data_IF_172009323970
#
_entry.id   IF_172009323970
#
_cell.length_a   1.000
_cell.length_b   1.000
_cell.length_c   1.000
_cell.angle_alpha   90.00
_cell.angle_beta   90.00
_cell.angle_gamma   90.00
#
_symmetry.space_group_name_H-M   'P 1'
#
loop_
_entity.id
_entity.type
_entity.pdbx_description
1 polymer ?
#
# COMPACT_ATOMS: atom_id res chain seq x y z
N UNK A 1 -11.73 -19.36 3.80
CA UNK A 1 -12.99 -18.27 3.97
C UNK A 1 -13.72 -18.45 4.89
N UNK A 2 -13.93 -17.08 5.65
CA UNK A 2 -15.31 -17.01 6.64
C UNK A 2 -16.40 -16.89 6.04
N UNK A 3 -16.63 -16.76 4.90
CA UNK A 3 -17.73 -16.22 4.20
C UNK A 3 -19.20 -17.67 4.10
N UNK A 4 -18.58 -18.80 4.62
CA UNK A 4 -19.59 -19.76 5.13
C UNK A 4 -20.13 -19.81 6.47
N UNK A 5 -19.23 -19.12 7.26
CA UNK A 5 -19.58 -18.74 8.70
C UNK A 5 -20.95 -17.16 8.58
N UNK A 6 -21.04 -16.95 8.08
CA UNK A 6 -21.53 -15.51 8.29
C UNK A 6 -23.04 -15.75 7.50
N UNK A 7 -24.19 -15.66 8.48
CA UNK A 7 -25.58 -15.49 7.52
C UNK A 7 -26.08 -14.87 6.92
N UNK A 8 -26.68 -15.32 5.79
CA UNK A 8 -26.78 -14.22 4.55
C UNK A 8 -27.39 -12.80 4.78
N UNK A 9 -27.80 -12.84 6.09
CA UNK A 9 -28.40 -11.46 6.82
C UNK A 9 -27.47 -10.43 6.75
N UNK A 10 -26.38 -10.79 6.95
CA UNK A 10 -25.29 -10.14 7.92
C UNK A 10 -23.81 -10.25 6.84
N UNK A 11 -24.35 -10.75 5.92
CA UNK A 11 -23.34 -11.20 5.11
C UNK A 11 -22.13 -9.90 4.64
N UNK A 12 -22.52 -8.90 4.37
CA UNK A 12 -21.74 -7.52 3.98
C UNK A 12 -20.80 -7.14 5.49
N UNK A 13 -20.72 -8.12 6.71
CA UNK A 13 -19.66 -7.73 7.63
C UNK A 13 -18.00 -7.66 7.19
N UNK A 14 -18.48 -9.25 5.48
CA UNK A 14 -17.07 -9.20 4.90
C UNK A 14 -16.64 -8.44 4.59
N UNK A 15 -17.43 -7.41 3.60
CA UNK A 15 -17.32 -6.16 2.92
C UNK A 15 -16.31 -5.06 4.09
N UNK A 16 -17.33 -4.92 4.79
CA UNK A 16 -17.16 -3.67 5.97
C UNK A 16 -15.39 -4.24 6.63
N UNK A 17 -15.03 -5.41 6.68
CA UNK A 17 -14.07 -5.86 7.76
C UNK A 17 -12.72 -5.54 6.72
N UNK A 18 -13.00 -6.06 5.46
CA UNK A 18 -12.29 -5.60 4.03
C UNK A 18 -11.66 -4.30 3.47
N UNK A 19 -12.59 -3.20 4.07
CA UNK A 19 -12.45 -2.08 3.65
C UNK A 19 -12.03 -1.20 4.59
N UNK A 20 -11.08 -0.08 5.09
CA UNK A 20 -10.21 0.03 6.02
C UNK A 20 -11.50 1.57 6.13
N UNK A 21 -12.61 1.85 5.58
CA UNK A 21 -13.46 3.07 5.33
C UNK A 21 -13.76 3.01 7.24
N UNK A 22 -13.97 1.49 7.66
CA UNK A 22 -14.23 1.60 9.29
C UNK A 22 -13.79 1.89 9.99
N UNK A 23 -12.23 2.20 9.80
CA UNK A 23 -11.01 2.76 11.00
C UNK A 23 -11.12 4.14 11.26
N UNK A 24 -11.50 4.88 10.42
CA UNK A 24 -11.77 6.41 10.79
C UNK A 24 -13.75 6.68 11.11
N UNK A 25 -14.49 5.47 10.85
CA UNK A 25 -15.86 5.61 11.01
C UNK A 25 -16.25 5.23 12.37
N UNK A 26 -16.81 5.52 13.33
CA UNK A 26 -17.04 5.70 14.49
C UNK A 26 -17.89 4.18 14.69
N UNK A 27 -18.90 4.80 13.71
CA UNK A 27 -20.36 4.12 14.21
C UNK A 27 -19.73 2.37 13.92
N UNK A 28 -18.62 2.12 12.59
CA UNK A 28 -18.16 0.97 12.27
C UNK A 28 -17.38 0.47 12.97
N UNK A 29 -16.76 1.20 13.56
CA UNK A 29 -16.08 0.76 14.78
C UNK A 29 -17.12 0.09 16.23
N UNK A 30 -17.88 0.86 16.32
CA UNK A 30 -18.95 0.36 17.50
C UNK A 30 -19.67 -1.20 16.80
N UNK A 31 -19.99 -1.27 15.81
CA UNK A 31 -20.60 -1.82 15.45
C UNK A 31 -20.13 -3.15 15.66
N UNK A 32 -18.34 -3.65 14.86
CA UNK A 32 -17.69 -4.49 15.43
C UNK A 32 -17.43 -5.10 16.89
N UNK A 33 -17.47 -4.14 17.55
CA UNK A 33 -17.78 -4.12 19.40
C UNK A 33 -19.04 -4.52 19.84
N UNK A 34 -20.11 -4.34 18.94
CA UNK A 34 -21.18 -5.18 19.25
C UNK A 34 -21.15 -6.51 19.01
N UNK A 35 -20.15 -6.75 18.26
CA UNK A 35 -20.25 -8.36 17.32
C UNK A 35 -20.31 -8.97 18.88
N UNK A 36 -18.64 -9.24 19.39
CA UNK A 36 -17.94 -9.93 20.46
C UNK A 36 -16.80 -8.38 20.81
N UNK A 37 -17.23 -7.46 22.24
CA UNK A 37 -15.95 -6.56 22.73
C UNK A 37 -14.85 -7.16 23.49
N UNK A 38 -14.85 -8.34 23.92
CA UNK A 38 -13.63 -9.12 23.98
C UNK A 38 -12.91 -9.91 23.01
N UNK A 39 -13.62 -10.37 22.28
CA UNK A 39 -12.76 -10.77 20.80
C UNK A 39 -12.27 -9.21 20.13
N UNK A 40 -13.40 -8.37 20.51
CA UNK A 40 -12.54 -7.58 19.32
C UNK A 40 -11.35 -6.53 20.18
N UNK A 41 -10.76 -6.80 21.48
CA UNK A 41 -10.03 -6.29 22.56
C UNK A 41 -8.42 -7.38 21.93
N UNK A 42 -8.80 -8.67 21.63
CA UNK A 42 -7.84 -9.68 21.58
C UNK A 42 -7.03 -9.65 20.57
N UNK A 43 -8.69 -9.76 19.68
CA UNK A 43 -7.86 -9.12 17.90
C UNK A 43 -7.13 -8.37 17.71
N UNK A 44 -6.86 -7.63 19.12
CA UNK A 44 -6.03 -6.01 18.69
C UNK A 44 -7.42 -4.88 17.60
N UNK A 45 -8.32 -4.69 17.55
CA UNK A 45 -9.32 -4.44 16.85
C UNK A 45 -9.00 -4.31 15.53
N UNK A 46 -8.86 -5.81 14.60
CA UNK A 46 -9.08 -6.74 13.76
C UNK A 46 -10.17 -7.05 13.28
N UNK A 47 -10.96 -6.78 11.97
CA UNK A 47 -11.98 -6.87 12.15
C UNK A 47 -11.99 -8.37 11.62
N UNK A 48 -10.95 -8.84 10.26
CA UNK A 48 -10.70 -9.78 9.56
C UNK A 48 -10.58 -11.26 10.93
N UNK A 49 -9.38 -10.49 11.56
CA UNK A 49 -9.27 -11.98 12.77
C UNK A 49 -10.10 -12.19 13.30
N UNK A 50 -11.02 -11.24 13.65
CA UNK A 50 -12.45 -10.97 14.43
C UNK A 50 -13.38 -12.02 13.94
N UNK A 51 -13.86 -11.92 13.12
CA UNK A 51 -14.02 -12.75 11.99
C UNK A 51 -14.06 -14.03 11.87
N UNK A 52 -12.23 -14.43 11.58
CA UNK A 52 -11.87 -15.77 12.01
C UNK A 52 -11.89 -16.88 12.98
N UNK A 53 -11.97 -15.78 14.00
CA UNK A 53 -12.12 -16.06 15.49
C UNK A 53 -13.39 -16.36 16.42
N UNK A 54 -14.54 -15.50 15.48
CA UNK A 54 -16.24 -15.86 15.87
C UNK A 54 -16.96 -17.05 15.64
N UNK A 55 -17.39 -17.14 17.14
CA UNK A 55 -18.30 -18.52 16.02
C UNK A 55 -19.61 -18.18 15.87
N UNK A 56 -19.56 -19.17 14.56
CA UNK A 56 -21.05 -19.41 14.13
C UNK A 56 -22.32 -18.86 15.04
N UNK A 57 -22.50 -19.31 15.54
CA UNK A 57 -23.89 -19.40 16.80
C UNK A 57 -24.23 -17.97 17.50
N UNK A 58 -22.63 -17.15 17.58
CA UNK A 58 -23.01 -15.62 17.74
C UNK A 58 -23.38 -14.86 16.76
N UNK A 59 -22.67 -15.68 15.72
CA UNK A 59 -23.06 -14.41 14.31
C UNK A 59 -24.54 -14.86 14.07
N UNK A 60 -25.27 -15.96 14.29
CA UNK A 60 -26.29 -16.74 14.19
C UNK A 60 -27.47 -15.49 15.13
N UNK A 61 -26.99 -15.68 16.18
CA UNK A 61 -27.68 -14.69 16.69
C UNK A 61 -27.93 -13.04 16.74
N UNK A 62 -26.74 -12.94 16.21
CA UNK A 62 -26.83 -11.29 15.80
C UNK A 62 -27.73 -11.00 14.66
N UNK A 63 -27.60 -11.70 13.73
CA UNK A 63 -27.99 -11.96 12.93
C UNK A 63 -30.03 -12.21 12.54
N UNK A 64 -30.32 -12.14 14.12
CA UNK A 64 -31.39 -12.16 14.29
C UNK A 64 -32.04 -10.94 15.79
N UNK A 65 -31.06 -10.24 15.91
CA UNK A 65 -31.03 -9.12 17.24
C UNK A 65 -31.34 -7.88 16.26
N UNK A 66 -32.90 -7.22 16.97
CA UNK A 66 -33.02 -6.18 16.17
C UNK A 66 -32.36 -4.87 16.52
N UNK A 67 -31.27 -5.05 17.77
CA UNK A 67 -30.60 -3.42 18.16
C UNK A 67 -29.14 -4.05 17.28
N UNK A 68 -28.86 -5.26 17.31
CA UNK A 68 -27.64 -5.11 16.14
C UNK A 68 -27.85 -4.88 14.42
N UNK A 69 -28.86 -5.27 14.05
CA UNK A 69 -29.51 -5.29 12.76
C UNK A 69 -29.94 -3.69 12.27
N UNK A 70 -30.40 -3.12 13.49
CA UNK A 70 -30.44 -1.72 13.22
C UNK A 70 -29.12 -1.16 12.81
N UNK A 71 -28.33 -1.12 14.29
CA UNK A 71 -26.90 -0.50 13.63
C UNK A 71 -26.56 -0.80 12.61
N UNK A 72 -26.16 -2.39 12.14
CA UNK A 72 -25.63 -2.56 10.70
C UNK A 72 -25.91 -2.38 9.74
N UNK A 73 -27.57 -2.06 9.28
CA UNK A 73 -28.06 -1.53 8.05
C UNK A 73 -27.65 0.01 7.66
N UNK A 74 -27.58 0.93 9.22
CA UNK A 74 -27.62 2.29 8.97
C UNK A 74 -25.92 2.18 8.98
N UNK A 75 -24.97 1.57 9.31
CA UNK A 75 -23.48 1.36 8.75
C UNK A 75 -23.32 0.76 7.29
N UNK A 76 -24.00 0.60 7.24
CA UNK A 76 -23.92 -0.21 5.96
C UNK A 76 -24.43 0.77 4.69
N UNK A 77 -25.36 2.00 4.99
CA UNK A 77 -26.06 2.66 4.51
C UNK A 77 -24.99 3.79 4.21
N UNK A 78 -24.27 4.14 5.50
CA UNK A 78 -23.50 4.94 5.63
C UNK A 78 -22.30 4.98 4.25
N UNK A 79 -21.80 3.38 4.25
CA UNK A 79 -20.57 2.76 3.47
C UNK A 79 -21.11 2.61 2.31
N UNK A 80 -21.94 2.69 2.10
CA UNK A 80 -23.25 2.55 0.38
C UNK A 80 -22.95 4.24 0.33
N UNK A 81 -23.40 5.09 0.73
CA UNK A 81 -23.65 6.95 0.76
C UNK A 81 -21.98 7.17 0.15
N UNK A 82 -21.03 6.75 0.75
CA UNK A 82 -19.63 7.45 1.14
C UNK A 82 -19.27 6.69 -0.32
N UNK A 83 -19.07 5.67 -0.45
CA UNK A 83 -18.35 4.92 -1.78
C UNK A 83 -19.53 5.14 -3.29
N UNK A 84 -20.81 5.51 -2.68
CA UNK A 84 -21.52 5.49 -4.47
C UNK A 84 -21.57 6.70 -4.50
N UNK A 85 -22.02 7.57 -3.47
CA UNK A 85 -22.00 9.16 -4.08
C UNK A 85 -21.94 10.38 -4.84
N UNK A 86 -22.61 10.60 -5.91
CA UNK A 86 -22.20 11.79 -6.70
C UNK A 86 -21.88 13.59 -5.94
N UNK A 87 -22.20 13.48 -4.52
CA UNK A 87 -21.73 14.14 -4.12
C UNK A 87 -20.61 14.32 -3.17
N UNK A 88 -19.83 13.76 -4.00
CA UNK A 88 -18.31 13.98 -3.48
C UNK A 88 -17.77 15.42 -4.20
N UNK A 89 -16.89 16.30 -3.61
CA UNK A 89 -16.14 17.10 -3.54
C UNK A 89 -15.61 17.61 -5.62
N UNK A 90 -15.08 16.39 -5.51
CA UNK A 90 -13.92 16.06 -6.47
C UNK A 90 -14.47 15.42 -7.72
N UNK A 91 -15.45 14.79 -7.87
CA UNK A 91 -16.30 14.56 -9.27
C UNK A 91 -17.26 15.78 -9.52
N UNK A 92 -17.75 16.20 -8.80
CA UNK A 92 -18.78 17.68 -8.55
C UNK A 92 -17.64 18.61 -9.24
N UNK A 93 -16.62 19.20 -8.68
CA UNK A 93 -16.21 20.01 -9.06
C UNK A 93 -14.89 19.75 -10.60
N UNK A 94 -14.78 18.67 -10.92
CA UNK A 94 -13.54 17.98 -12.20
C UNK A 94 -14.26 16.74 -12.44
N UNK A 95 -15.62 17.11 -12.97
CA UNK A 95 -15.89 15.58 -13.47
C UNK A 95 -15.25 14.72 -15.04
N UNK A 96 -14.71 15.82 -15.65
CA UNK A 96 -13.52 15.75 -16.27
C UNK A 96 -12.32 14.79 -16.30
N UNK A 97 -11.56 14.91 -15.11
CA UNK A 97 -10.69 14.22 -14.57
C UNK A 97 -10.98 13.15 -13.55
N UNK A 98 -12.26 12.63 -13.25
CA UNK A 98 -12.52 11.57 -12.53
C UNK A 98 -12.01 10.02 -12.78
N UNK A 99 -11.65 10.34 -13.92
CA UNK A 99 -11.11 8.61 -14.69
C UNK A 99 -9.61 9.20 -14.62
N UNK A 100 -8.83 10.16 -14.26
CA UNK A 100 -7.59 10.49 -14.68
C UNK A 100 -7.21 10.17 -13.33
N UNK A 101 -6.34 9.37 -12.76
CA UNK A 101 -6.24 8.52 -11.41
C UNK A 101 -4.71 9.66 -10.97
N UNK A 102 -4.64 9.93 -9.89
CA UNK A 102 -3.11 10.11 -9.32
C UNK A 102 -2.50 8.92 -8.47
N UNK A 103 -1.38 8.73 -9.00
CA UNK A 103 -0.39 7.69 -8.16
C UNK A 103 -0.12 7.78 -7.13
N UNK A 104 -0.14 7.52 -6.03
CA UNK A 104 0.93 7.80 -4.33
C UNK A 104 1.79 7.13 -4.23
N UNK A 105 3.01 6.96 -4.22
CA UNK A 105 3.88 6.48 -3.97
C UNK A 105 4.83 6.96 -2.83
N UNK A 106 4.73 5.46 -1.64
CA UNK A 106 5.03 6.23 -0.24
C UNK A 106 5.90 4.63 0.10
N UNK A 107 6.94 4.88 1.05
CA UNK A 107 7.27 3.56 1.73
C UNK A 107 5.94 3.10 2.85
N UNK A 108 5.58 3.78 3.60
CA UNK A 108 4.70 3.54 4.51
C UNK A 108 3.55 3.83 4.44
N UNK A 109 2.51 3.30 5.24
CA UNK A 109 0.80 3.63 5.32
C UNK A 109 0.04 3.39 6.31
N UNK A 110 -0.26 4.08 6.83
CA UNK A 110 -0.33 4.30 8.44
C UNK A 110 -2.25 4.06 8.44
N UNK A 111 -2.64 3.85 8.12
CA UNK A 111 -3.89 3.39 8.16
C UNK A 111 -5.10 2.80 9.47
N UNK A 112 -4.60 1.46 9.75
CA UNK A 112 -4.48 1.32 11.15
C UNK A 112 -3.28 0.45 11.80
N UNK A 113 -3.64 -0.07 12.79
CA UNK A 113 -2.96 -1.22 13.61
C UNK A 113 -2.81 -2.41 13.00
N UNK A 114 -3.90 -2.78 12.78
CA UNK A 114 -4.55 -4.13 12.04
C UNK A 114 -3.43 -4.06 10.64
N UNK A 115 -2.67 -3.41 10.11
CA UNK A 115 -1.92 -3.41 9.08
C UNK A 115 -0.40 -2.65 9.33
N UNK A 116 0.07 -3.32 9.93
CA UNK A 116 1.50 -2.54 10.74
C UNK A 116 2.46 -2.18 9.82
N UNK A 117 2.52 -1.77 8.53
CA UNK A 117 3.07 -1.15 7.56
C UNK A 117 3.83 0.49 7.40
N UNK A 118 3.70 0.67 9.08
CA UNK A 118 4.04 2.56 9.16
C UNK A 118 5.08 1.90 10.48
N UNK A 119 5.50 3.25 10.40
CA UNK A 119 6.56 3.97 11.71
C UNK A 119 5.84 4.70 12.56
N UNK A 120 5.92 6.19 11.52
CA UNK A 120 5.80 7.28 12.12
C UNK A 120 4.87 8.44 11.75
N UNK A 121 5.24 9.67 11.50
CA UNK A 121 4.41 10.64 11.26
C UNK A 121 4.25 10.90 9.30
N UNK A 122 5.23 10.07 8.82
CA UNK A 122 5.42 10.20 7.16
C UNK A 122 4.13 9.39 6.70
N UNK A 123 4.40 7.76 7.23
CA UNK A 123 3.26 6.98 7.46
C UNK A 123 1.95 7.27 7.80
N UNK A 124 1.59 8.20 8.70
CA UNK A 124 0.31 8.62 9.42
C UNK A 124 -0.09 9.44 7.98
N UNK A 125 0.49 10.38 7.96
CA UNK A 125 0.49 11.23 6.60
C UNK A 125 -0.22 10.65 5.63
N UNK A 126 0.71 9.82 5.13
CA UNK A 126 0.09 8.97 3.52
C UNK A 126 -1.31 8.11 3.96
N UNK A 127 -1.35 7.96 4.93
CA UNK A 127 -2.29 7.31 5.63
C UNK A 127 -3.68 7.97 5.50
N UNK A 128 -3.88 9.47 6.05
CA UNK A 128 -4.49 9.87 6.19
C UNK A 128 -4.51 11.05 4.46
N UNK A 129 -3.95 10.79 3.86
CA UNK A 129 -3.88 11.51 2.96
C UNK A 129 -4.85 10.80 1.96
N UNK A 130 -4.70 9.36 2.07
CA UNK A 130 -5.51 8.71 1.30
C UNK A 130 -6.76 8.27 1.47
N UNK A 131 -6.97 8.77 2.68
CA UNK A 131 -8.08 8.93 3.38
C UNK A 131 -8.90 10.23 3.23
N UNK A 132 -8.55 11.27 3.21
CA UNK A 132 -9.04 12.47 2.70
C UNK A 132 -9.28 12.22 1.11
N UNK A 133 -8.67 11.88 0.34
CA UNK A 133 -8.74 11.34 -0.78
C UNK A 133 -9.87 10.52 -1.01
N UNK A 134 -10.03 9.52 -0.90
CA UNK A 134 -11.09 9.30 -0.34
C UNK A 134 -12.14 9.84 -0.25
N UNK A 135 -12.13 10.74 1.01
CA UNK A 135 -14.03 11.58 1.30
C UNK A 135 -14.46 12.47 0.69
N UNK A 136 -13.27 12.93 -0.18
CA UNK A 136 -12.94 14.30 -1.80
C UNK A 136 -13.63 13.35 -3.10
N UNK A 137 -13.15 12.12 -3.05
CA UNK A 137 -13.57 11.17 -4.41
C UNK A 137 -12.69 11.95 -5.09
N UNK A 138 -11.36 11.86 -5.13
CA UNK A 138 -10.37 12.02 -5.59
C UNK A 138 -9.65 10.63 -6.38
N UNK A 139 -9.92 10.19 -7.28
CA UNK A 139 -9.30 9.57 -8.17
C UNK A 139 -7.66 8.96 -7.77
N UNK A 140 -7.43 8.58 -6.27
CA UNK A 140 -6.33 7.83 -5.64
C UNK A 140 -5.97 6.98 -5.85
N UNK A 141 -5.12 6.63 -6.00
CA UNK A 141 -4.02 4.54 -6.40
C UNK A 141 -3.06 4.70 -5.35
N UNK A 142 -2.60 4.27 -4.08
CA UNK A 142 -1.42 4.37 -3.54
C UNK A 142 -0.82 2.65 -3.76
N UNK A 143 0.81 2.95 -3.95
CA UNK A 143 1.70 1.92 -4.14
C UNK A 143 2.42 2.28 -2.92
N UNK A 144 3.34 0.67 -2.03
CA UNK A 144 3.47 0.79 -1.59
C UNK A 144 4.46 -0.30 -0.90
N UNK A 145 4.99 -0.97 0.33
CA UNK A 145 5.28 -2.41 0.63
C UNK A 145 4.20 -2.96 1.22
N UNK A 146 4.13 -4.09 1.71
CA UNK A 146 3.75 -5.11 2.46
C UNK A 146 4.94 -5.38 2.95
N UNK A 147 5.26 -5.29 4.49
CA UNK A 147 6.16 -5.46 5.75
C UNK A 147 5.65 -6.56 6.55
N UNK A 148 5.50 -7.71 6.52
CA UNK A 148 5.55 -8.87 7.22
C UNK A 148 5.58 -8.73 8.60
N UNK A 149 6.66 -7.94 8.92
CA UNK A 149 7.30 -7.59 10.15
C UNK A 149 7.39 -6.05 10.95
N UNK A 150 6.62 -5.08 9.77
CA UNK A 150 6.35 -3.55 9.85
C UNK A 150 7.36 -3.13 10.81
N UNK A 151 7.50 -2.01 11.54
CA UNK A 151 8.70 -1.39 12.22
C UNK A 151 9.04 -2.44 13.17
N UNK A 152 8.64 -2.24 14.89
CA UNK A 152 8.84 -2.97 15.20
C UNK A 152 7.98 -3.00 17.28
N UNK A 153 8.00 -4.34 17.55
CA UNK A 153 7.05 -4.10 18.49
C UNK A 153 7.96 -3.54 19.81
N UNK A 154 7.63 -2.45 20.51
CA UNK A 154 8.48 -2.07 21.73
C UNK A 154 8.48 -2.85 23.22
N UNK A 155 9.11 -3.75 23.66
CA UNK A 155 9.48 -4.52 24.60
C UNK A 155 10.21 -3.60 25.95
N UNK A 156 9.73 -3.47 27.29
CA UNK A 156 10.59 -2.94 28.31
C UNK A 156 10.90 -3.78 28.91
N UNK A 157 11.84 -4.18 29.39
CA UNK A 157 12.58 -5.43 30.47
C UNK A 157 12.11 -4.76 31.43
N UNK A 158 12.48 -5.49 33.13
CA UNK A 158 12.32 -5.11 34.14
C UNK A 158 13.48 -4.16 34.51
N UNK A 159 14.54 -4.11 34.08
CA UNK A 159 15.76 -2.99 34.48
C UNK A 159 15.97 -2.43 33.19
N UNK A 160 14.34 -1.84 32.47
CA UNK A 160 14.31 -0.12 31.73
C UNK A 160 14.69 -0.56 30.83
N UNK A 161 15.79 -1.42 29.63
CA UNK A 161 15.82 -1.59 28.46
C UNK A 161 14.45 -1.41 27.84
N UNK A 162 15.00 -1.12 26.58
CA UNK A 162 14.13 -1.31 25.56
C UNK A 162 14.61 -2.59 24.54
N UNK A 163 13.67 -3.66 24.11
CA UNK A 163 13.98 -4.34 23.44
C UNK A 163 12.61 -4.45 22.18
N UNK A 164 13.66 -4.15 21.26
CA UNK A 164 12.85 -4.64 19.81
C UNK A 164 12.21 -6.18 19.50
N UNK A 165 10.93 -6.41 19.02
CA UNK A 165 10.33 -7.46 18.69
C UNK A 165 9.94 -7.08 17.29
N UNK A 166 9.82 -8.06 16.28
CA UNK A 166 9.26 -8.02 15.13
C UNK A 166 8.68 -9.43 14.93
N UNK A 167 7.71 -9.44 15.10
CA UNK A 167 6.30 -10.54 15.11
C UNK A 167 5.68 -9.86 14.00
N UNK A 168 6.18 -11.49 12.80
CA UNK A 168 5.54 -11.70 11.95
C UNK A 168 3.71 -11.44 11.60
N UNK A 169 3.53 -10.33 11.11
CA UNK A 169 1.89 -11.13 11.10
C UNK A 169 1.54 -11.68 9.89
N UNK A 170 0.66 -12.04 9.62
CA UNK A 170 0.09 -13.29 8.69
C UNK A 170 -0.80 -12.40 7.38
N UNK A 171 -0.52 -12.38 6.33
CA UNK A 171 -1.25 -11.91 5.09
C UNK A 171 -2.64 -11.79 5.72
N UNK A 172 -3.42 -13.45 5.65
CA UNK A 172 -4.49 -14.03 5.91
C UNK A 172 -5.31 -13.29 6.82
N UNK A 173 -5.00 -12.49 8.14
CA UNK A 173 -5.18 -12.40 9.44
C UNK A 173 -5.36 -10.59 8.94
N UNK A 174 -5.24 -10.20 8.07
CA UNK A 174 -5.53 -8.61 7.27
C UNK A 174 -6.28 -8.43 6.49
N UNK A 175 -6.74 -7.38 6.61
CA UNK A 175 -7.84 -6.64 5.46
C UNK A 175 -7.22 -6.50 4.20
N UNK A 176 -6.41 -7.19 3.89
CA UNK A 176 -5.64 -7.29 2.53
C UNK A 176 -5.95 -8.33 1.36
N UNK A 177 -5.90 -8.53 0.69
CA UNK A 177 -6.50 -9.81 -0.69
C UNK A 177 -5.24 -9.96 -1.69
N UNK A 178 -5.03 -10.92 -1.65
CA UNK A 178 -3.87 -11.22 -3.03
C UNK A 178 -4.30 -11.06 -4.67
N UNK A 179 -3.50 -10.15 -5.23
CA UNK A 179 -4.10 -10.37 -6.52
C UNK A 179 -3.44 -11.60 -7.41
N UNK A 180 -4.76 -12.09 -8.22
CA UNK A 180 -4.59 -12.92 -8.97
C UNK A 180 -4.79 -12.67 -10.39
N UNK A 181 -3.91 -13.63 -11.03
CA UNK A 181 -4.47 -13.75 -12.81
C UNK A 181 -5.32 -13.96 -13.16
N UNK A 182 -6.03 -13.69 -14.40
CA UNK A 182 -7.48 -14.51 -14.67
C UNK A 182 -7.20 -15.92 -14.62
N UNK A 183 -6.23 -16.39 -14.64
CA UNK A 183 -6.63 -18.17 -14.69
C UNK A 183 -6.71 -18.56 -12.79
N UNK A 184 -6.77 -17.64 -11.82
CA UNK A 184 -6.38 -17.30 -10.86
C UNK A 184 -5.44 -17.85 -10.32
N UNK A 185 -4.47 -17.68 -10.54
CA UNK A 185 -2.68 -17.84 -10.05
C UNK A 185 -2.03 -16.76 -9.35
N UNK A 186 -1.28 -16.93 -8.48
CA UNK A 186 -0.66 -15.63 -8.45
C UNK A 186 -0.09 -14.28 -9.14
N UNK A 187 0.05 -13.11 -8.74
CA UNK A 187 0.30 -12.31 -9.66
C UNK A 187 1.57 -11.89 -9.24
N UNK A 188 2.45 -12.15 -10.35
CA UNK A 188 4.14 -12.18 -9.78
C UNK A 188 4.47 -11.19 -10.87
N UNK A 189 5.29 -9.75 -10.67
CA UNK A 189 6.29 -9.05 -11.11
C UNK A 189 7.60 -9.43 -11.27
N UNK A 190 8.07 -9.38 -12.08
CA UNK A 190 9.10 -9.23 -12.13
C UNK A 190 10.08 -7.67 -12.04
N UNK A 191 11.08 -7.65 -11.71
CA UNK A 191 11.84 -6.63 -11.63
C UNK A 191 13.21 -6.72 -11.32
N UNK A 192 14.01 -6.14 -12.40
CA UNK A 192 15.57 -5.93 -12.78
C UNK A 192 16.34 -5.15 -11.56
N UNK A 193 17.03 -5.99 -10.79
CA UNK A 193 17.40 -5.55 -9.30
C UNK A 193 19.31 -5.45 -9.95
N UNK A 194 19.98 -5.27 -10.23
CA UNK A 194 21.24 -5.04 -10.65
C UNK A 194 21.36 -6.62 -11.74
N UNK A 195 21.90 -7.49 -11.44
CA UNK A 195 22.24 -8.28 -12.35
C UNK A 195 21.05 -9.63 -12.28
N UNK A 196 20.10 -9.20 -11.13
CA UNK A 196 19.32 -10.48 -10.41
C UNK A 196 17.58 -9.81 -10.86
N UNK A 197 16.39 -10.50 -10.91
CA UNK A 197 15.04 -10.36 -11.17
C UNK A 197 14.64 -10.82 -9.94
N UNK A 198 13.82 -9.45 -9.40
CA UNK A 198 12.94 -9.55 -8.26
C UNK A 198 11.44 -9.80 -8.21
N UNK A 199 10.97 -11.35 -7.66
CA UNK A 199 9.27 -11.37 -8.34
C UNK A 199 8.56 -10.69 -7.16
N UNK A 200 8.02 -10.16 -7.38
CA UNK A 200 7.09 -9.62 -6.73
C UNK A 200 5.32 -9.72 -6.38
N UNK A 201 5.32 -10.48 -5.25
CA UNK A 201 3.61 -10.56 -5.22
C UNK A 201 3.11 -9.54 -4.91
N UNK A 202 1.78 -9.53 -5.17
CA UNK A 202 0.74 -8.70 -4.85
C UNK A 202 -0.24 -8.30 -4.02
N UNK A 203 -0.47 -7.63 -3.23
CA UNK A 203 -1.30 -7.61 -2.12
C UNK A 203 -2.25 -6.30 -2.52
N UNK A 204 -3.61 -6.11 -2.31
CA UNK A 204 -4.66 -5.42 -2.26
C UNK A 204 -5.30 -4.96 -1.38
N UNK A 205 -4.88 -3.57 -1.02
CA UNK A 205 -6.09 -3.10 0.16
C UNK A 205 -6.85 -2.09 -0.46
N UNK A 206 -8.03 -1.78 0.72
CA UNK A 206 -8.89 -0.47 0.49
C UNK A 206 -9.49 0.05 1.73
N UNK A 207 -8.66 1.51 1.37
CA UNK A 207 -9.22 2.27 2.49
C UNK A 207 -10.19 3.72 1.71
N UNK A 208 -11.82 3.07 2.02
CA UNK A 208 -12.65 3.81 1.51
C UNK A 208 -13.29 3.44 -0.06
N UNK A 209 -12.57 4.91 -0.82
CA UNK A 209 -12.50 4.46 -2.39
C UNK A 209 -10.82 4.27 -2.76
N UNK A 210 -9.95 4.53 -2.18
CA UNK A 210 -8.60 4.54 -2.34
C UNK A 210 -8.20 3.13 -2.70
N UNK A 211 -7.77 2.88 -3.23
CA UNK A 211 -7.12 1.21 -3.91
C UNK A 211 -5.25 1.48 -3.52
N UNK A 212 -5.24 0.52 -2.46
CA UNK A 212 -3.62 0.09 -2.38
C UNK A 212 -2.96 -1.11 -2.74
N UNK A 213 -1.73 -0.95 -3.45
CA UNK A 213 -1.30 -2.12 -3.94
C UNK A 213 0.24 -2.27 -3.65
N UNK A 214 0.13 -3.15 -2.38
CA UNK A 214 1.49 -3.67 -1.83
C UNK A 214 2.37 -4.64 -2.18
N UNK A 215 3.72 -3.94 -2.33
CA UNK A 215 4.26 -5.21 -3.38
C UNK A 215 5.30 -5.92 -2.25
N UNK A 216 5.27 -7.21 -2.44
CA UNK A 216 5.72 -8.11 -1.58
C UNK A 216 6.98 -8.75 -2.03
N UNK A 217 8.28 -8.77 -1.31
CA UNK A 217 9.07 -9.95 -2.08
C UNK A 217 9.74 -11.41 -1.19
N UNK A 218 8.19 -11.41 -0.49
CA UNK A 218 8.64 -12.75 0.46
C UNK A 218 7.88 -13.74 -0.18
N UNK A 219 8.24 -14.43 -1.07
CA UNK A 219 8.01 -15.79 -2.13
C UNK A 219 8.97 -16.55 -2.08
N UNK A 220 8.28 -17.97 -2.87
CA UNK A 220 9.24 -18.59 -3.13
C UNK A 220 9.66 -18.68 -4.41
N UNK A 221 9.52 -17.79 -5.17
CA UNK A 221 10.28 -17.22 -6.47
C UNK A 221 11.86 -16.59 -6.13
N UNK A 222 11.71 -15.94 -5.13
CA UNK A 222 12.66 -15.06 -4.63
C UNK A 222 14.05 -15.99 -3.84
N UNK A 223 15.04 -15.56 -4.02
CA UNK A 223 16.38 -16.32 -2.94
C UNK A 223 16.05 -15.38 -1.68
N UNK A 224 16.48 -16.31 -0.37
CA UNK A 224 16.21 -15.81 0.59
C UNK A 224 16.75 -14.47 0.98
N UNK A 225 17.73 -13.89 0.46
CA UNK A 225 17.95 -12.10 0.66
C UNK A 225 17.28 -11.31 -0.15
N UNK A 226 16.70 -11.64 -0.80
CA UNK A 226 16.05 -11.12 -1.77
C UNK A 226 14.51 -10.91 -1.04
N UNK A 227 13.95 -11.96 -0.43
CA UNK A 227 12.69 -11.82 0.38
C UNK A 227 12.71 -11.18 1.50
N UNK A 228 14.44 -10.62 2.02
CA UNK A 228 14.51 -9.87 3.16
C UNK A 228 14.27 -8.32 2.86
N UNK A 229 13.94 -7.64 1.02
CA UNK A 229 13.53 -6.31 0.51
C UNK A 229 12.23 -5.74 1.34
N UNK A 230 11.18 -6.76 1.48
CA UNK A 230 10.25 -6.20 2.30
C UNK A 230 9.68 -7.00 3.69
N UNK A 231 10.30 -7.12 3.95
CA UNK A 231 11.23 -8.31 5.83
C UNK A 231 10.31 -6.89 6.63
N UNK A 232 11.00 -5.59 6.65
CA UNK A 232 11.00 -4.54 7.39
C UNK A 232 11.01 -3.77 7.34
N UNK A 233 10.11 -2.55 7.20
CA UNK A 233 10.12 -1.02 7.55
C UNK A 233 11.70 -0.57 8.20
N UNK A 234 12.47 0.18 7.22
CA UNK A 234 13.49 0.72 7.85
C UNK A 234 14.78 -0.51 8.05
N UNK A 235 14.53 -1.53 7.76
CA UNK A 235 15.87 -2.10 7.45
C UNK A 235 16.91 -2.18 6.95
N UNK A 236 17.71 -2.77 7.01
CA UNK A 236 18.93 -2.88 6.11
C UNK A 236 19.82 -1.88 5.73
N UNK A 237 21.17 -2.13 4.91
CA UNK A 237 22.23 -1.28 4.87
C UNK A 237 22.01 -0.14 3.59
N UNK A 238 22.85 0.20 3.26
CA UNK A 238 22.69 1.23 2.33
C UNK A 238 21.97 0.57 0.75
N UNK A 239 22.84 -1.04 0.57
CA UNK A 239 22.69 -2.23 -0.45
C UNK A 239 21.20 -2.30 -0.74
N UNK A 240 20.92 -2.26 0.32
CA UNK A 240 19.03 -2.13 0.46
C UNK A 240 18.47 -1.95 0.31
N UNK A 241 18.67 -0.47 0.76
CA UNK A 241 17.68 1.13 0.44
C UNK A 241 17.63 1.46 -0.54
N UNK A 242 19.02 1.44 -1.64
CA UNK A 242 18.99 1.50 -3.40
C UNK A 242 17.77 0.34 -3.68
N UNK A 243 17.76 -1.19 -2.91
CA UNK A 243 17.42 -1.90 -4.19
C UNK A 243 15.93 -1.71 -3.72
N UNK A 244 15.05 -1.39 -2.84
CA UNK A 244 14.19 -0.98 -1.93
C UNK A 244 13.48 -0.26 -2.91
N UNK A 245 14.03 1.23 -3.34
CA UNK A 245 13.99 2.52 -4.22
C UNK A 245 13.95 1.58 -5.09
N UNK A 246 14.76 0.88 -6.02
CA UNK A 246 14.26 0.74 -7.61
C UNK A 246 12.88 -0.33 -7.17
N UNK A 247 13.12 -1.25 -6.52
CA UNK A 247 11.76 -2.14 -6.26
C UNK A 247 10.33 -1.27 -6.25
N UNK A 248 10.31 -0.02 -5.18
CA UNK A 248 9.48 0.92 -5.36
C UNK A 248 9.21 1.38 -6.07
N UNK A 249 9.94 1.86 -7.04
CA UNK A 249 9.81 3.03 -8.21
C UNK A 249 9.35 2.38 -9.24
N UNK A 250 10.63 1.39 -10.28
CA UNK A 250 10.69 0.39 -10.83
C UNK A 250 9.34 -0.52 -10.62
N UNK A 251 9.19 -0.86 -9.79
CA UNK A 251 8.34 -2.15 -9.63
C UNK A 251 7.07 -1.34 -9.64
N UNK A 252 6.75 -0.58 -8.67
CA UNK A 252 5.23 -0.07 -8.56
C UNK A 252 4.99 0.76 -9.95
N UNK A 253 5.73 0.77 -11.04
CA UNK A 253 5.32 1.41 -12.32
C UNK A 253 5.20 0.03 -13.67
N UNK A 254 5.94 -1.02 -12.88
CA UNK A 254 5.21 -2.12 -13.71
C UNK A 254 4.15 -2.55 -13.13
N UNK A 255 3.91 -2.64 -11.77
CA UNK A 255 2.31 -3.22 -11.53
C UNK A 255 1.13 -2.05 -12.15
N UNK A 256 1.70 -0.79 -11.72
CA UNK A 256 0.83 0.22 -12.72
C UNK A 256 -0.03 -0.27 -14.32
N UNK A 257 1.51 -0.88 -14.86
CA UNK A 257 0.76 -1.21 -16.26
C UNK A 257 0.58 -2.41 -16.30
N UNK A 258 0.82 -3.41 -15.60
CA UNK A 258 0.08 -4.79 -15.25
C UNK A 258 -1.33 -4.73 -15.03
N UNK A 259 -2.22 -3.87 -14.13
CA UNK A 259 -2.91 -3.23 -13.98
C UNK A 259 -3.75 -2.51 -14.99
N UNK A 260 -3.06 -2.40 -15.87
CA UNK A 260 -4.25 -0.91 -16.76
C UNK A 260 -4.21 0.08 -16.41
N UNK A 261 -3.31 0.45 -15.31
CA UNK A 261 -3.61 1.95 -14.14
C UNK A 261 -2.69 2.97 -14.89
N UNK A 262 -3.47 4.29 -15.90
CA UNK A 262 -2.63 5.05 -16.58
C UNK A 262 -2.99 6.23 -15.63
N UNK A 263 -2.23 6.65 -14.60
CA UNK A 263 -2.07 7.95 -13.91
C UNK A 263 -1.63 9.34 -14.60
N UNK A 264 -2.47 10.23 -14.27
CA UNK A 264 -2.04 11.10 -14.69
C UNK A 264 -1.07 11.66 -14.16
N UNK A 265 -1.07 11.81 -13.15
CA UNK A 265 -0.14 12.15 -12.30
C UNK A 265 0.67 11.46 -10.76
N UNK A 266 2.13 11.93 -10.71
CA UNK A 266 2.77 10.41 -9.57
C UNK A 266 2.85 11.48 -8.89
N UNK A 267 3.07 11.36 -7.64
CA UNK A 267 3.18 12.07 -6.22
C UNK A 267 4.06 11.23 -5.49
N UNK A 268 5.33 11.58 -5.36
CA UNK A 268 6.36 10.49 -5.00
C UNK A 268 6.61 11.26 -3.11
N UNK A 269 6.31 10.38 -2.09
CA UNK A 269 6.36 10.75 -0.57
C UNK A 269 7.50 10.55 0.07
N UNK A 270 8.69 11.56 -0.12
CA UNK A 270 10.08 11.54 0.12
C UNK A 270 10.84 10.72 -1.14
N UNK A 271 12.09 11.12 -0.93
CA UNK A 271 13.25 10.27 -1.82
C UNK A 271 12.89 8.31 -2.14
N UNK A 272 11.93 7.82 -1.59
CA UNK A 272 12.08 6.32 -1.39
C UNK A 272 11.30 5.71 -2.59
N UNK A 273 10.79 6.42 -3.42
CA UNK A 273 10.13 5.89 -4.51
C UNK A 273 10.62 7.08 -6.15
N UNK A 274 12.40 7.31 -5.78
CA UNK A 274 12.89 8.34 -6.69
C UNK A 274 13.03 7.64 -8.31
N UNK A 275 13.45 6.57 -8.23
CA UNK A 275 13.62 5.96 -9.66
C UNK A 275 12.45 5.41 -10.36
N UNK A 276 11.03 5.89 -9.49
CA UNK A 276 9.68 6.09 -10.61
C UNK A 276 10.06 6.94 -11.50
N UNK A 277 10.52 8.13 -11.48
CA UNK A 277 10.89 9.82 -12.76
C UNK A 277 11.60 8.91 -13.88
N UNK A 278 13.29 7.72 -13.38
CA UNK A 278 13.89 7.27 -14.49
C UNK A 278 12.53 5.85 -15.45
N UNK A 279 12.14 5.14 -14.77
CA UNK A 279 11.04 4.34 -15.34
C UNK A 279 9.89 5.02 -16.42
N UNK A 280 9.72 5.88 -15.49
CA UNK A 280 8.67 7.06 -16.58
C UNK A 280 9.43 7.52 -17.95
N UNK A 281 10.55 8.15 -17.86
CA UNK A 281 11.53 8.70 -18.76
C UNK A 281 11.68 7.47 -19.59
N UNK A 282 12.11 6.42 -19.19
CA UNK A 282 12.93 4.67 -20.30
C UNK A 282 10.68 4.81 -20.99
N UNK A 283 9.97 4.95 -20.17
CA UNK A 283 8.82 4.18 -21.15
C UNK A 283 8.84 5.36 -22.02
N UNK A 284 9.32 6.29 -21.66
CA UNK A 284 8.90 8.12 -23.24
C UNK A 284 9.72 7.73 -24.19
N UNK A 285 11.62 7.18 -23.69
CA UNK A 285 12.58 6.93 -24.21
C UNK A 285 11.76 6.00 -25.46
N UNK A 286 11.46 4.58 -25.07
CA UNK A 286 11.00 3.14 -25.94
C UNK A 286 9.50 3.83 -26.90
N UNK A 287 8.90 4.60 -26.39
CA UNK A 287 8.00 5.41 -27.33
C UNK A 287 8.60 6.51 -28.33
N UNK A 288 9.83 6.53 -28.13
CA UNK A 288 10.40 7.37 -29.37
C UNK A 288 10.60 8.75 -29.36
N UNK A 289 10.41 9.50 -27.89
CA UNK A 289 11.10 10.66 -27.22
C UNK A 289 12.40 10.81 -27.17
N UNK A 290 12.92 11.75 -27.44
CA UNK A 290 14.74 12.27 -26.77
C UNK A 290 14.40 12.07 -25.38
N UNK A 291 15.25 11.86 -24.36
CA UNK A 291 15.69 11.52 -22.70
C UNK A 291 15.02 13.47 -22.75
N UNK A 292 15.33 14.44 -23.29
CA UNK A 292 15.76 15.37 -22.95
C UNK A 292 13.78 15.76 -23.23
N UNK A 293 13.11 15.34 -24.49
CA UNK A 293 11.34 15.53 -24.04
C UNK A 293 10.97 14.68 -23.01
N UNK A 294 11.44 13.54 -22.64
CA UNK A 294 10.41 12.39 -21.46
C UNK A 294 11.17 12.88 -20.27
N UNK A 295 12.61 13.61 -20.06
CA UNK A 295 12.44 14.87 -18.76
C UNK A 295 11.15 15.73 -18.50
N UNK A 296 11.25 16.24 -19.50
CA UNK A 296 10.04 17.62 -19.72
C UNK A 296 8.97 17.13 -19.02
N UNK A 297 8.80 15.90 -19.78
CA UNK A 297 7.13 15.23 -19.25
C UNK A 297 6.83 14.58 -18.13
N UNK A 298 8.04 14.10 -17.82
CA UNK A 298 7.73 13.45 -16.25
C UNK A 298 8.11 14.62 -15.56
N UNK A 299 8.63 15.71 -15.56
CA UNK A 299 8.87 16.84 -14.70
C UNK A 299 7.25 17.39 -14.64
N UNK A 300 6.59 17.59 -15.63
CA UNK A 300 5.57 18.38 -15.92
C UNK A 300 4.11 17.52 -14.71
N UNK A 301 4.69 16.38 -14.65
CA UNK A 301 3.77 15.24 -14.37
C UNK A 301 4.16 14.63 -12.72
N UNK A 302 5.01 15.21 -12.19
CA UNK A 302 5.50 14.87 -10.85
C UNK A 302 5.51 15.68 -9.86
N UNK A 303 4.85 15.60 -9.03
CA UNK A 303 4.91 16.04 -7.14
C UNK A 303 5.67 15.22 -6.62
N UNK A 304 6.62 15.93 -6.07
CA UNK A 304 7.63 15.75 -5.04
C UNK A 304 7.30 16.12 -3.12
N UNK A 305 7.04 15.77 -2.56
CA UNK A 305 7.06 16.14 -0.85
C UNK A 305 8.77 15.82 0.15
N UNK A 306 8.87 16.78 0.34
CA UNK A 306 10.33 16.46 1.61
C UNK A 306 9.56 16.36 2.67
N UNK A 307 9.87 15.99 3.86
CA UNK A 307 9.20 16.22 4.94
C UNK A 307 10.73 16.55 5.90
N UNK A 308 11.70 16.31 5.57
CA UNK A 308 12.97 16.17 6.49
C UNK A 308 13.74 17.10 5.62
N UNK A 309 13.54 18.93 6.05
CA UNK A 309 14.90 19.77 5.44
C UNK A 309 16.52 19.83 5.45
N UNK A 310 16.56 18.58 6.09
CA UNK A 310 17.72 18.52 6.14
C UNK A 310 18.90 16.86 5.10
N UNK A 311 20.18 16.84 5.05
CA UNK A 311 20.63 16.51 4.17
C UNK A 311 20.50 14.76 4.66
N UNK A 312 20.53 14.74 6.28
CA UNK A 312 20.93 13.40 6.69
C UNK A 312 19.59 12.88 6.56
N UNK A 313 17.98 13.40 6.47
CA UNK A 313 16.97 12.97 5.73
C UNK A 313 16.73 12.12 4.36
N UNK A 314 17.72 12.16 3.80
CA UNK A 314 18.04 11.56 2.47
C UNK A 314 18.56 10.73 1.85
N UNK A 315 18.49 9.47 1.35
CA UNK A 315 19.41 8.53 0.49
C UNK A 315 20.21 8.91 -0.29
N UNK A 316 21.56 9.08 -0.46
CA UNK A 316 22.74 9.11 -0.93
C UNK A 316 23.81 8.27 -1.29
N UNK A 317 23.17 7.79 -2.65
CA UNK A 317 24.36 6.60 -2.93
C UNK A 317 25.92 6.71 -3.59
N UNK A 318 26.32 6.09 -3.65
CA UNK A 318 27.67 6.38 -3.80
C UNK A 318 27.84 6.35 -5.92
N UNK A 319 28.46 6.67 -6.56
CA UNK A 319 28.46 6.62 -7.88
C UNK A 319 28.75 4.90 -8.07
N UNK A 320 29.43 4.12 -7.45
CA UNK A 320 29.87 2.93 -7.65
C UNK A 320 28.58 1.91 -7.43
N UNK A 321 27.53 2.32 -6.58
CA UNK A 321 26.07 1.96 -6.59
C UNK A 321 25.45 2.31 -7.40
N UNK A 322 25.61 3.27 -7.42
CA UNK A 322 24.43 3.46 -9.10
C UNK A 322 25.07 2.84 -10.52
N UNK A 323 26.23 2.81 -10.56
CA UNK A 323 27.15 2.07 -11.39
C UNK A 323 26.61 0.39 -11.55
N UNK A 324 26.40 -0.44 -10.23
CA UNK A 324 26.50 -1.65 -10.11
C UNK A 324 24.75 -1.85 -10.39
N UNK A 325 24.09 -0.92 -10.06
CA UNK A 325 22.59 -1.26 -10.17
C UNK A 325 22.24 -0.48 -11.36
N UNK A 326 22.50 0.12 -12.48
CA UNK A 326 22.04 1.10 -13.41
C UNK A 326 22.77 0.51 -14.44
N UNK A 327 24.13 -0.20 -14.69
CA UNK A 327 24.86 -0.45 -15.63
C UNK A 327 24.36 -0.67 -16.65
N UNK A 328 23.10 -2.16 -16.88
CA UNK A 328 22.42 -2.08 -18.33
C UNK A 328 21.36 -0.73 -18.34
N UNK A 329 20.59 -0.49 -17.13
CA UNK A 329 19.60 0.67 -16.92
C UNK A 329 19.73 2.14 -18.07
N UNK A 330 20.85 2.62 -18.15
CA UNK A 330 21.00 4.01 -18.78
C UNK A 330 21.47 3.99 -20.40
N UNK A 331 21.67 2.50 -20.72
CA UNK A 331 21.23 2.70 -22.36
C UNK A 331 19.76 2.73 -22.63
N UNK A 332 18.67 2.01 -22.12
CA UNK A 332 17.31 2.55 -22.29
C UNK A 332 16.86 4.02 -22.46
N UNK A 333 17.57 4.60 -21.62
CA UNK A 333 17.38 6.38 -21.54
C UNK A 333 18.09 6.81 -23.04
N UNK A 334 18.67 6.03 -23.60
CA UNK A 334 19.58 6.50 -24.59
C UNK A 334 20.57 7.84 -23.86
N UNK A 335 21.23 7.21 -23.06
CA UNK A 335 22.64 7.71 -22.26
C UNK A 335 23.80 7.05 -21.85
N UNK A 336 25.10 7.99 -22.28
CA UNK A 336 26.41 7.34 -21.52
C UNK A 336 26.16 7.50 -20.21
N UNK A 337 27.38 6.32 -19.21
CA UNK A 337 27.30 6.70 -18.13
C UNK A 337 27.60 7.98 -17.42
N UNK A 338 28.14 8.58 -18.06
CA UNK A 338 29.02 10.13 -17.94
C UNK A 338 27.53 11.06 -17.95
N UNK A 339 26.51 10.80 -18.76
CA UNK A 339 25.23 11.77 -18.80
C UNK A 339 24.32 11.15 -18.09
N UNK A 340 24.48 9.99 -17.51
CA UNK A 340 23.47 9.61 -16.36
C UNK A 340 23.62 10.01 -15.03
N UNK A 341 25.63 10.03 -14.54
CA UNK A 341 25.78 10.33 -13.11
C UNK A 341 25.73 12.34 -13.05
N UNK A 342 25.39 12.46 -14.37
CA UNK A 342 25.74 14.37 -14.27
C UNK A 342 24.05 14.75 -14.00
#
# INVERSE_FOLDING_TARGET
>A
MFSDKIPPRIARLEELAYNFWWSWHREARDLFKMLDYTLWRSTRHNPVQMLLEISPERLMELATDPLFLRQYDAVLIALDIDLKNGHLWFPTKYPDLTTRSVAYFSAEFGLHQSLPIYSGGLGVLAGDHCKEASDIGLPLVAMGFLYEMGYFRQSITADGWQEAVYPRFKPEEAAIREMLREDGESLFIPVEVGDHTVHLQIWHARAGRTHFYLMDADNDRNAPWERELTARLYGGDREMRIQQEIVLGIGGMRILRELGIAPLVFHLNEGHSAFLVLERARELVEAGQSFDEARRAVRATTLFTTHTPVPAGHDVFPFHMIEKYFHAYWPHLGLSREQFLA
#
